data_IF_363393258132
#
_entry.id   IF_363393258132
#
_cell.length_a   1.000
_cell.length_b   1.000
_cell.length_c   1.000
_cell.angle_alpha   90.00
_cell.angle_beta   90.00
_cell.angle_gamma   90.00
#
_symmetry.space_group_name_H-M   'P 1'
#
loop_
_entity.id
_entity.type
_entity.pdbx_description
1 polymer ?
#
# COMPACT_ATOMS: atom_id res chain seq x y z
N UNK A 1 -12.33 6.11 -7.87
CA UNK A 1 -12.27 4.67 -8.12
C UNK A 1 -12.00 4.01 -7.02
N UNK A 2 -12.26 3.10 -6.95
CA UNK A 2 -12.12 2.00 -5.95
C UNK A 2 -10.79 1.13 -5.99
N UNK A 3 -10.44 0.37 -4.28
CA UNK A 3 -9.10 -0.18 -4.63
C UNK A 3 -9.06 -1.48 -5.16
N UNK A 4 -10.17 -2.03 -5.79
CA UNK A 4 -10.19 -3.53 -6.60
C UNK A 4 -9.62 -2.38 -8.07
N UNK A 5 -10.86 -1.81 -8.19
CA UNK A 5 -10.29 -1.27 -9.51
C UNK A 5 -9.18 -0.91 -9.81
N UNK A 6 -8.14 0.11 -9.25
CA UNK A 6 -6.76 0.23 -9.26
C UNK A 6 -5.90 -1.29 -9.50
N UNK A 7 -6.34 -1.91 -8.39
CA UNK A 7 -5.37 -3.58 -8.51
C UNK A 7 -5.84 -3.67 -10.01
N UNK A 8 -6.67 -4.07 -10.85
CA UNK A 8 -7.08 -4.32 -12.15
C UNK A 8 -6.45 -3.73 -13.06
N UNK A 9 -6.55 -2.14 -12.97
CA UNK A 9 -5.98 -0.94 -13.71
C UNK A 9 -4.66 -1.15 -13.65
N UNK A 10 -3.84 -1.28 -12.60
CA UNK A 10 -2.32 -1.46 -12.37
C UNK A 10 -1.63 -2.76 -13.31
N UNK A 11 -2.56 -3.63 -12.99
CA UNK A 11 -2.38 -4.97 -13.75
C UNK A 11 -2.28 -5.05 -15.03
N UNK A 12 -3.24 -4.49 -15.42
CA UNK A 12 -2.92 -3.61 -17.60
C UNK A 12 -1.72 -2.94 -17.68
N UNK A 13 -1.18 -1.90 -16.49
CA UNK A 13 -0.51 -0.72 -16.97
C UNK A 13 0.99 -1.76 -16.76
N UNK A 14 1.26 -2.71 -15.74
CA UNK A 14 2.09 -3.64 -15.82
C UNK A 14 2.52 -4.46 -16.59
N UNK A 15 1.67 -5.22 -17.25
CA UNK A 15 1.65 -5.73 -18.48
C UNK A 15 1.33 -5.13 -20.09
N UNK A 16 1.20 -4.03 -20.12
CA UNK A 16 1.48 -2.89 -21.44
C UNK A 16 2.87 -2.58 -21.07
N UNK A 17 3.36 -2.54 -20.19
CA UNK A 17 4.84 -1.46 -19.92
C UNK A 17 6.01 -2.70 -19.71
N UNK A 18 5.58 -3.67 -20.13
CA UNK A 18 6.71 -5.01 -19.41
C UNK A 18 6.99 -4.88 -17.84
N UNK A 19 6.45 -4.80 -17.05
CA UNK A 19 7.13 -4.88 -15.59
C UNK A 19 6.87 -6.01 -15.37
N UNK A 20 7.71 -6.43 -14.05
CA UNK A 20 8.00 -7.72 -13.42
C UNK A 20 6.57 -8.26 -13.04
N UNK A 21 5.82 -9.03 -13.22
CA UNK A 21 5.24 -9.70 -13.19
C UNK A 21 4.42 -11.08 -13.21
N UNK A 22 5.52 -12.01 -12.22
CA UNK A 22 5.23 -13.13 -11.80
C UNK A 22 4.99 -13.60 -10.40
N UNK A 23 4.63 -14.23 -10.04
CA UNK A 23 4.80 -14.97 -8.56
C UNK A 23 5.87 -14.56 -7.67
N UNK A 24 7.10 -15.07 -8.56
CA UNK A 24 8.57 -14.85 -8.21
C UNK A 24 9.04 -13.23 -7.95
N UNK A 25 8.14 -12.54 -8.52
CA UNK A 25 8.60 -10.79 -8.01
C UNK A 25 7.90 -10.27 -7.50
N UNK A 26 7.31 -11.18 -6.25
CA UNK A 26 6.18 -10.75 -5.01
C UNK A 26 7.17 -10.12 -4.15
N UNK A 27 8.57 -10.79 -3.44
CA UNK A 27 9.50 -10.24 -3.09
C UNK A 27 10.00 -8.94 -3.42
N UNK A 28 10.29 -8.70 -4.65
CA UNK A 28 10.75 -7.39 -5.03
C UNK A 28 9.94 -6.49 -5.21
N UNK A 29 8.56 -6.49 -5.42
CA UNK A 29 7.13 -5.62 -5.07
C UNK A 29 6.95 -5.01 -3.66
N UNK A 30 7.33 -6.03 -2.59
CA UNK A 30 7.25 -5.66 -1.36
C UNK A 30 8.33 -4.68 -1.40
N UNK A 31 9.61 -4.77 -1.58
CA UNK A 31 10.82 -3.84 -1.36
C UNK A 31 10.09 -2.59 -2.20
N UNK A 32 9.81 -2.65 -3.43
CA UNK A 32 9.64 -1.78 -4.01
C UNK A 32 8.99 -0.40 -2.94
N UNK A 33 7.13 -0.79 -2.85
CA UNK A 33 6.54 -0.08 -1.44
C UNK A 33 7.79 0.21 -0.41
N UNK A 34 8.20 -0.57 0.27
CA UNK A 34 9.26 -0.06 1.14
C UNK A 34 9.88 0.92 0.89
N UNK A 35 10.91 1.33 -0.34
CA UNK A 35 11.61 1.87 -1.02
C UNK A 35 10.71 3.56 -0.73
N UNK A 36 9.32 3.44 -1.53
CA UNK A 36 8.40 4.32 -1.69
C UNK A 36 8.17 5.36 -0.47
N UNK A 37 8.14 4.19 0.88
CA UNK A 37 7.69 4.68 2.18
C UNK A 37 8.77 5.12 2.61
N UNK A 38 10.31 5.09 2.00
CA UNK A 38 11.48 5.85 2.55
C UNK A 38 11.50 7.26 1.69
N UNK A 39 11.19 7.23 0.36
CA UNK A 39 11.22 8.39 -0.02
C UNK A 39 9.60 9.87 0.55
N UNK A 40 8.98 9.12 0.62
CA UNK A 40 8.17 9.64 1.27
C UNK A 40 8.36 10.52 3.17
N UNK A 41 9.58 9.56 3.81
CA UNK A 41 9.81 9.75 4.98
C UNK A 41 11.28 11.02 4.42
N UNK A 42 11.78 11.16 3.50
CA UNK A 42 12.63 11.89 2.91
C UNK A 42 12.37 12.88 2.41
N UNK A 43 11.21 13.01 1.87
CA UNK A 43 10.38 14.16 1.44
C UNK A 43 9.93 15.31 2.40
N UNK A 44 9.02 14.31 3.85
CA UNK A 44 9.22 14.82 5.11
C UNK A 44 10.21 15.59 5.72
N UNK A 45 11.40 15.07 5.58
CA UNK A 45 12.55 15.34 6.20
C UNK A 45 13.26 16.65 5.69
N UNK A 46 12.68 16.94 4.52
CA UNK A 46 13.33 17.46 3.33
C UNK A 46 12.68 18.78 3.84
N UNK A 47 11.10 18.80 4.09
CA UNK A 47 10.09 20.04 3.79
C UNK A 47 9.59 20.61 2.69
N UNK A 48 9.51 19.41 1.91
CA UNK A 48 8.99 19.32 1.09
C UNK A 48 7.57 19.26 1.38
N UNK A 49 6.64 19.52 -0.49
CA UNK A 49 5.31 20.45 -0.34
C UNK A 49 4.68 19.14 0.36
N UNK A 50 3.42 19.06 1.09
CA UNK A 50 2.24 18.25 1.29
C UNK A 50 2.17 17.58 -0.27
N UNK A 51 1.66 18.12 -1.42
CA UNK A 51 1.84 17.33 -2.51
C UNK A 51 2.64 16.39 -2.89
N UNK A 52 4.04 16.74 -2.53
CA UNK A 52 5.01 15.44 -2.92
C UNK A 52 5.03 14.37 -2.02
N UNK A 53 4.73 14.82 -0.77
CA UNK A 53 4.70 13.66 0.27
C UNK A 53 3.68 12.86 0.15
N UNK A 54 2.48 13.64 -0.69
CA UNK A 54 1.37 12.73 -1.10
C UNK A 54 1.66 11.83 -2.21
N UNK A 55 2.43 12.22 -3.26
CA UNK A 55 2.32 11.61 -4.34
C UNK A 55 3.51 10.23 -4.04
N UNK A 56 4.38 10.12 -2.91
CA UNK A 56 5.36 9.12 -2.37
C UNK A 56 4.71 8.00 -1.47
N UNK A 57 3.87 8.90 -0.70
CA UNK A 57 2.86 7.77 -0.07
C UNK A 57 1.46 7.14 -0.87
N UNK A 58 1.14 7.79 -2.35
CA UNK A 58 0.32 6.94 -3.23
C UNK A 58 0.97 5.98 -3.70
N UNK A 59 2.97 6.06 -4.12
CA UNK A 59 3.31 4.81 -4.74
C UNK A 59 3.58 3.83 -3.62
N UNK A 60 3.44 4.14 -2.35
CA UNK A 60 3.50 3.04 -1.69
C UNK A 60 2.15 2.17 -1.63
N UNK A 61 0.74 3.06 -1.73
CA UNK A 61 -0.03 2.55 -2.14
C UNK A 61 -0.16 1.78 -3.63
N UNK A 62 0.16 1.84 -4.31
CA UNK A 62 0.54 1.33 -5.95
C UNK A 62 1.40 0.26 -6.04
N UNK A 63 2.40 -0.10 -4.94
CA UNK A 63 2.85 -0.76 -5.24
C UNK A 63 2.22 -2.20 -4.28
N UNK A 64 1.38 -1.33 -3.15
CA UNK A 64 0.45 -2.88 -2.27
C UNK A 64 -0.82 -3.51 -3.17
N UNK A 65 -0.87 -2.23 -3.66
CA UNK A 65 -1.61 -2.64 -4.64
C UNK A 65 -1.46 -3.59 -6.00
N UNK A 66 -0.25 -3.28 -6.64
CA UNK A 66 0.39 -4.08 -7.62
C UNK A 66 0.84 -5.51 -6.80
N UNK A 67 1.48 -5.65 -6.05
CA UNK A 67 1.54 -7.08 -5.09
C UNK A 67 0.28 -7.89 -4.65
N UNK A 68 -0.43 -7.14 -4.37
CA UNK A 68 -2.23 -7.80 -4.00
C UNK A 68 -2.76 -8.63 -4.88
N UNK A 69 -2.31 -8.14 -6.59
CA UNK A 69 -2.78 -8.53 -7.20
C UNK A 69 -1.95 -10.24 -7.77
N UNK A 70 -0.73 -10.31 -7.48
CA UNK A 70 0.35 -11.45 -7.17
C UNK A 70 -0.35 -12.47 -6.09
N UNK A 71 0.03 -11.67 -4.74
CA UNK A 71 -0.24 -12.31 -3.76
C UNK A 71 -1.52 -13.39 -3.33
N UNK A 72 -2.61 -11.92 -3.20
CA UNK A 72 -3.84 -12.35 -3.32
C UNK A 72 -5.40 -12.35 -3.95
N UNK A 73 -4.56 -12.99 -5.27
CA UNK A 73 -5.42 -12.67 -6.79
C UNK A 73 -7.35 -12.81 -6.73
N UNK A 74 -7.69 -13.41 -5.17
CA UNK A 74 -9.08 -13.67 -5.20
C UNK A 74 -9.73 -12.69 -3.76
N UNK A 75 -8.61 -11.89 -3.92
CA UNK A 75 -9.20 -10.69 -2.55
C UNK A 75 -9.72 -9.32 -2.94
N UNK A 76 -10.60 -9.27 -2.81
CA UNK A 76 -11.45 -7.89 -3.07
C UNK A 76 -10.76 -6.90 -2.01
N UNK A 77 -10.21 -6.14 -2.86
CA UNK A 77 -9.35 -5.18 -1.46
C UNK A 77 -10.34 -3.25 -1.10
N UNK A 78 -11.64 -3.69 -1.76
CA UNK A 78 -12.16 -2.76 -0.94
C UNK A 78 -13.17 -3.19 0.68
N UNK A 79 -13.55 -4.60 0.07
CA UNK A 79 -13.99 -5.82 0.90
C UNK A 79 -12.85 -5.40 2.11
N UNK A 80 -11.75 -6.08 1.98
CA UNK A 80 -10.45 -6.28 3.10
C UNK A 80 -9.96 -4.63 3.22
N UNK A 81 -10.14 -4.00 3.05
CA UNK A 81 -10.62 -2.61 3.80
C UNK A 81 -11.27 -2.04 4.67
N UNK A 82 -12.50 -2.27 4.24
CA UNK A 82 -13.75 -2.23 4.66
C UNK A 82 -13.91 -3.12 6.49
N UNK A 83 -13.81 -4.24 5.86
CA UNK A 83 -13.48 -5.11 7.12
C UNK A 83 -12.62 -4.87 8.22
N UNK A 84 -11.47 -4.80 7.81
CA UNK A 84 -10.14 -4.14 8.84
C UNK A 84 -10.27 -2.93 9.16
N UNK A 85 -11.68 -1.76 8.62
CA UNK A 85 -11.28 -0.51 8.53
C UNK A 85 -12.89 -0.95 10.44
N UNK A 86 -14.03 -1.54 10.27
CA UNK A 86 -14.81 -1.66 11.40
C UNK A 86 -14.35 -2.69 12.20
N UNK A 87 -13.25 -3.56 11.94
CA UNK A 87 -12.45 -4.23 13.07
C UNK A 87 -11.65 -3.20 13.94
N UNK A 88 -10.80 -2.12 13.35
CA UNK A 88 -9.98 -0.51 13.99
C UNK A 88 -11.24 -0.27 14.97
N UNK A 89 -12.17 0.11 13.79
CA UNK A 89 -13.14 0.92 14.96
C UNK A 89 -14.22 0.59 16.25
N UNK A 90 -14.02 -1.03 16.09
CA UNK A 90 -14.35 -1.45 17.37
C UNK A 90 -13.18 -1.54 18.44
N UNK A 91 -11.92 -1.29 18.17
CA UNK A 91 -10.55 -1.49 19.01
C UNK A 91 -10.94 -0.32 20.22
N UNK A 92 -10.53 -0.70 22.04
CA UNK A 92 -10.52 0.09 22.78
C UNK A 92 -9.53 1.52 21.84
N UNK A 93 -9.69 2.52 22.96
CA UNK A 93 -8.76 3.42 22.66
C UNK A 93 -7.30 3.63 23.15
N UNK A 94 -6.21 3.53 22.35
CA UNK A 94 -4.76 3.30 22.43
C UNK A 94 -4.81 1.57 22.49
N UNK A 95 -5.47 0.78 21.70
CA UNK A 95 -5.66 -0.54 21.18
C UNK A 95 -4.33 -0.93 21.22
N UNK A 96 -3.04 -1.80 21.56
CA UNK A 96 -1.91 -2.15 21.56
C UNK A 96 -0.53 -1.27 22.18
N UNK A 97 -1.19 0.03 22.80
CA UNK A 97 -0.06 1.15 23.30
C UNK A 97 0.36 0.73 25.00
N UNK A 98 -0.57 -0.39 25.58
CA UNK A 98 -0.37 -1.43 26.87
C UNK A 98 0.96 -1.44 26.80
N UNK A 99 2.40 -0.65 26.28
CA UNK A 99 3.62 -0.75 26.95
C UNK A 99 4.04 0.45 27.06
N UNK A 100 3.16 1.79 26.52
CA UNK A 100 3.78 2.98 26.44
C UNK A 100 3.78 3.71 27.78
N UNK A 101 3.42 3.45 28.71
CA UNK A 101 2.72 3.95 30.16
C UNK A 101 3.96 2.87 30.78
N UNK A 102 4.72 2.15 31.01
CA UNK A 102 5.41 0.75 32.26
C UNK A 102 6.51 1.61 32.12
#
# INVERSE_FOLDING_TARGET
MNLEGMKKEIEKLVIEKGFYNKKEDIPKKLLFAFIELAEASDAWKKGESEERIAEELIDVIFYILDVSRLACPSVNMDEMFLKKLEINKKRPYQYGEGHRYK
#
